data_IF_528729008074
#
_entry.id   IF_528729008074
#
_cell.length_a   1.000
_cell.length_b   1.000
_cell.length_c   1.000
_cell.angle_alpha   90.00
_cell.angle_beta   90.00
_cell.angle_gamma   90.00
#
_symmetry.space_group_name_H-M   'P 1'
#
loop_
_entity.id
_entity.type
_entity.pdbx_description
1 polymer ?
#
# COMPACT_ATOMS: atom_id res chain seq x y z
N UNK A 1 1.67 18.99 -15.43
CA UNK A 1 1.74 18.30 -13.76
C UNK A 1 2.32 19.12 -12.74
N UNK A 2 2.31 19.26 -12.43
CA UNK A 2 3.16 19.87 -10.53
C UNK A 2 3.13 19.01 -9.74
N UNK A 3 4.61 18.05 -9.39
CA UNK A 3 4.69 17.18 -8.97
C UNK A 3 4.58 18.19 -7.45
N UNK A 4 3.64 18.49 -6.65
CA UNK A 4 3.75 19.34 -5.05
C UNK A 4 4.66 17.85 -4.09
N UNK A 5 5.69 18.32 -3.71
CA UNK A 5 6.98 17.68 -2.95
C UNK A 5 5.89 17.23 -1.53
N UNK A 6 5.47 15.66 -1.47
CA UNK A 6 4.72 15.96 -0.15
C UNK A 6 5.29 16.47 0.54
N UNK A 7 5.14 16.98 1.44
CA UNK A 7 5.93 17.84 3.03
C UNK A 7 6.34 16.46 4.05
N UNK A 8 7.86 16.54 3.63
CA UNK A 8 8.50 15.60 4.67
C UNK A 8 7.56 15.67 6.18
N UNK A 9 7.42 14.04 7.00
CA UNK A 9 6.36 14.27 8.26
C UNK A 9 7.38 14.30 9.27
N UNK A 10 6.46 15.31 10.35
CA UNK A 10 6.54 15.97 11.21
C UNK A 10 6.91 15.07 12.44
N UNK A 11 6.03 14.34 12.55
CA UNK A 11 5.58 13.23 13.45
C UNK A 11 5.29 11.90 13.13
N UNK A 12 5.62 10.95 14.30
CA UNK A 12 5.31 9.61 13.80
C UNK A 12 3.87 9.12 12.88
N UNK A 13 3.28 9.61 13.83
CA UNK A 13 1.52 9.56 13.33
C UNK A 13 1.48 10.05 12.10
N UNK A 14 2.00 11.34 11.43
CA UNK A 14 2.15 11.88 10.21
C UNK A 14 2.47 10.74 9.41
N UNK A 15 3.60 9.93 9.60
CA UNK A 15 4.41 9.31 8.78
C UNK A 15 4.28 7.96 8.76
N UNK A 16 2.95 7.57 9.63
CA UNK A 16 2.38 6.56 9.17
C UNK A 16 0.79 6.77 8.41
N UNK A 17 0.28 8.13 8.72
CA UNK A 17 -0.55 8.37 7.58
C UNK A 17 -0.36 8.31 6.20
N UNK A 18 0.75 8.75 5.80
CA UNK A 18 1.37 9.00 4.58
C UNK A 18 1.64 7.26 4.16
N UNK A 19 2.70 6.38 5.43
CA UNK A 19 2.76 5.34 4.82
C UNK A 19 1.38 4.52 4.16
N UNK A 20 0.28 4.61 4.79
CA UNK A 20 -1.23 4.14 4.55
C UNK A 20 -2.08 4.67 3.40
N UNK A 21 -1.62 6.09 3.11
CA UNK A 21 -2.04 6.55 1.60
C UNK A 21 -1.60 6.16 0.50
N UNK A 22 -0.08 6.09 0.40
CA UNK A 22 0.86 4.92 -0.25
C UNK A 22 0.70 3.71 -0.61
N UNK A 23 0.07 2.87 0.53
CA UNK A 23 -0.38 1.72 0.71
C UNK A 23 -1.83 1.61 -0.31
N UNK A 24 -2.82 2.20 0.35
CA UNK A 24 -4.18 2.64 -0.74
C UNK A 24 -3.86 2.89 -1.47
N UNK A 25 -2.81 3.92 -2.60
CA UNK A 25 -2.88 4.29 -3.51
C UNK A 25 -2.07 2.68 -4.61
N UNK A 26 -1.54 2.31 -4.03
CA UNK A 26 -1.02 0.76 -4.52
C UNK A 26 -1.64 -0.03 -4.47
N UNK A 27 -2.79 -0.26 -3.48
CA UNK A 27 -3.88 -1.06 -3.73
C UNK A 27 -4.76 -0.54 -4.86
N UNK A 28 -5.11 0.30 -4.94
CA UNK A 28 -5.77 0.84 -5.77
C UNK A 28 -5.31 0.61 -7.26
N UNK A 29 -3.51 1.03 -7.46
CA UNK A 29 -3.35 1.18 -9.01
C UNK A 29 -2.65 -0.39 -9.29
N UNK A 30 -2.92 -1.74 -8.28
CA UNK A 30 -2.49 -2.71 -8.66
C UNK A 30 -4.01 -3.79 -8.72
N UNK A 31 -5.12 -2.94 -8.35
CA UNK A 31 -6.80 -3.34 -8.94
C UNK A 31 -7.07 -4.27 -7.47
N UNK A 32 -6.31 -3.86 -6.61
CA UNK A 32 -6.68 -5.21 -4.75
C UNK A 32 -7.81 -4.39 -4.94
N UNK A 33 -9.09 -5.69 -4.31
CA UNK A 33 -10.45 -5.67 -3.65
C UNK A 33 -10.35 -6.42 -2.84
N UNK A 34 -11.30 -5.70 -2.20
CA UNK A 34 -11.83 -6.26 -0.39
C UNK A 34 -12.81 -7.57 -0.38
N UNK A 35 -12.91 -8.48 -0.66
CA UNK A 35 -14.18 -9.41 -0.26
C UNK A 35 -13.99 -10.34 0.66
N UNK A 36 -14.83 -10.57 2.00
CA UNK A 36 -15.33 -11.19 2.87
C UNK A 36 -16.12 -12.33 2.39
N UNK A 37 -16.85 -12.50 1.29
CA UNK A 37 -18.04 -13.44 1.14
C UNK A 37 -17.60 -13.31 -0.38
N UNK A 38 -18.44 -14.34 -1.15
CA UNK A 38 -18.12 -14.91 -2.78
C UNK A 38 -19.27 -13.62 -3.23
N UNK A 39 -20.57 -13.05 -2.56
CA UNK A 39 -20.61 -12.16 -2.99
C UNK A 39 -20.00 -10.33 -3.09
N UNK A 40 -19.81 -10.40 -2.20
CA UNK A 40 -18.54 -9.77 -2.29
C UNK A 40 -17.86 -9.69 -3.38
N UNK A 41 -17.65 -10.49 -3.55
CA UNK A 41 -16.46 -11.20 -4.69
C UNK A 41 -16.98 -10.88 -5.96
N UNK A 42 -17.77 -10.69 -6.41
CA UNK A 42 -18.56 -10.44 -7.81
C UNK A 42 -18.98 -9.49 -7.55
N UNK A 43 -18.99 -8.47 -6.69
CA UNK A 43 -19.48 -7.14 -6.92
C UNK A 43 -18.69 -5.97 -6.97
N UNK A 44 -17.38 -6.89 -6.01
CA UNK A 44 -16.20 -5.93 -6.25
C UNK A 44 -14.96 -5.68 -7.06
N UNK A 45 -15.03 -6.96 -7.83
CA UNK A 45 -13.77 -7.47 -8.74
C UNK A 45 -13.65 -6.55 -9.29
N UNK A 46 -12.21 -6.11 -9.80
CA UNK A 46 -11.57 -5.55 -10.44
C UNK A 46 -11.60 -6.08 -12.04
N UNK A 47 -11.64 -5.00 -12.89
CA UNK A 47 -11.48 -5.98 -14.27
C UNK A 47 -10.38 -6.18 -14.49
N UNK A 48 -10.19 -7.83 -14.85
CA UNK A 48 -8.80 -8.96 -15.36
C UNK A 48 -8.59 -8.51 -16.77
N UNK A 49 -7.33 -8.52 -17.32
CA UNK A 49 -7.18 -8.57 -18.53
C UNK A 49 -7.54 -9.81 -19.51
N UNK A 50 -7.06 -10.49 -20.34
CA UNK A 50 -7.72 -11.86 -20.73
C UNK A 50 -6.76 -12.54 -20.66
N UNK A 51 -7.06 -13.92 -20.48
CA UNK A 51 -6.67 -14.81 -19.25
C UNK A 51 -5.55 -14.68 -18.32
N UNK A 52 -5.97 -13.77 -17.55
CA UNK A 52 -5.75 -12.81 -16.07
C UNK A 52 -6.57 -13.80 -14.68
N UNK A 53 -5.75 -13.85 -13.91
CA UNK A 53 -6.61 -14.91 -12.88
C UNK A 53 -6.54 -13.96 -11.41
N UNK A 54 -7.80 -13.97 -10.32
CA UNK A 54 -7.26 -13.51 -9.17
C UNK A 54 -6.29 -14.41 -8.24
N UNK A 55 -5.73 -13.43 -7.53
CA UNK A 55 -5.03 -14.35 -6.64
C UNK A 55 -5.20 -13.27 -5.51
N UNK A 56 -5.50 -14.29 -4.04
CA UNK A 56 -5.91 -13.79 -2.53
C UNK A 56 -4.48 -13.47 -1.98
N UNK A 57 -4.52 -12.21 -1.76
CA UNK A 57 -2.91 -11.63 -0.61
C UNK A 57 -3.61 -11.85 0.62
N UNK A 58 -4.58 -13.23 1.11
CA UNK A 58 -4.90 -12.92 2.52
C UNK A 58 -5.76 -11.47 3.57
N UNK A 59 -6.19 -11.84 4.11
CA UNK A 59 -7.13 -10.90 4.98
C UNK A 59 -8.25 -10.52 4.49
N UNK A 60 -8.71 -11.07 3.54
CA UNK A 60 -10.19 -10.80 2.14
C UNK A 60 -9.81 -9.92 0.95
N UNK A 61 -8.57 -9.95 0.85
CA UNK A 61 -8.04 -9.14 0.01
C UNK A 61 -7.54 -10.01 -1.25
N UNK A 62 -7.94 -9.67 -2.29
CA UNK A 62 -7.82 -10.17 -4.01
C UNK A 62 -7.16 -9.27 -4.99
N UNK A 63 -6.31 -9.69 -5.94
CA UNK A 63 -5.90 -9.01 -7.10
C UNK A 63 -5.89 -9.98 -8.14
N UNK A 64 -5.50 -9.41 -9.17
CA UNK A 64 -4.93 -9.96 -10.79
C UNK A 64 -3.41 -10.50 -10.46
N UNK A 65 -3.31 -11.39 -11.22
CA UNK A 65 -2.18 -12.09 -10.69
C UNK A 65 -0.93 -11.38 -11.55
N UNK A 66 -1.07 -10.70 -12.84
CA UNK A 66 -0.14 -9.92 -13.20
C UNK A 66 0.40 -8.69 -12.44
N UNK A 67 -0.52 -8.32 -11.51
CA UNK A 67 -0.22 -7.27 -10.83
C UNK A 67 0.85 -7.59 -9.33
N UNK A 68 0.85 -8.85 -8.86
CA UNK A 68 1.33 -9.51 -7.90
C UNK A 68 2.68 -9.03 -7.35
N UNK A 69 3.71 -9.17 -8.55
CA UNK A 69 4.76 -8.63 -9.03
C UNK A 69 5.01 -6.97 -8.54
N UNK A 70 4.70 -6.21 -9.15
CA UNK A 70 4.03 -5.01 -9.61
C UNK A 70 3.74 -4.55 -7.69
N UNK A 71 3.02 -5.47 -6.78
CA UNK A 71 2.27 -4.96 -5.48
C UNK A 71 3.53 -5.43 -5.03
N UNK A 72 4.48 -5.93 -5.16
CA UNK A 72 5.41 -6.64 -3.89
C UNK A 72 6.73 -5.60 -3.92
N UNK A 73 6.90 -5.45 -5.63
CA UNK A 73 7.71 -3.98 -5.22
C UNK A 73 7.76 -2.90 -4.53
N UNK A 74 6.25 -2.51 -4.84
CA UNK A 74 5.58 -1.52 -4.31
C UNK A 74 5.42 -1.23 -2.70
N UNK A 75 5.45 -2.59 -2.33
CA UNK A 75 5.52 -2.32 -1.15
C UNK A 75 6.70 -2.68 -0.47
N UNK A 76 7.94 -3.39 -0.59
CA UNK A 76 9.01 -3.05 -0.25
C UNK A 76 9.40 -1.59 -0.37
N UNK A 77 9.57 -1.10 -1.65
CA UNK A 77 9.28 0.35 -1.18
C UNK A 77 8.92 1.74 -0.92
N UNK A 78 7.93 1.52 -0.54
CA UNK A 78 7.16 1.65 0.63
C UNK A 78 7.72 1.88 1.77
N UNK A 79 7.87 0.87 2.06
CA UNK A 79 8.82 -0.10 3.72
C UNK A 79 9.93 0.61 3.83
N UNK A 80 11.07 0.60 2.64
CA UNK A 80 12.31 1.24 2.75
C UNK A 80 12.13 2.57 3.01
N UNK A 81 11.19 3.42 2.12
CA UNK A 81 11.53 4.47 2.15
C UNK A 81 10.53 5.09 3.86
N UNK A 82 10.03 4.32 4.01
CA UNK A 82 9.68 4.28 5.33
C UNK A 82 10.99 4.33 6.31
N UNK A 83 10.98 3.35 6.31
CA UNK A 83 12.62 3.25 7.26
C UNK A 83 13.93 4.17 6.87
N UNK A 84 13.77 5.12 5.90
CA UNK A 84 14.84 6.03 5.34
C UNK A 84 14.54 7.00 6.14
N UNK A 85 13.25 7.55 6.32
CA UNK A 85 11.94 8.88 7.06
C UNK A 85 12.67 8.65 8.32
N UNK A 86 12.01 7.00 9.11
CA UNK A 86 12.77 6.78 11.15
C UNK A 86 14.10 7.38 10.85
N UNK A 87 15.20 6.69 10.13
CA UNK A 87 16.56 6.72 10.39
C UNK A 87 17.14 8.24 10.21
N UNK A 88 16.64 8.87 9.16
CA UNK A 88 17.13 10.09 8.95
C UNK A 88 16.66 11.67 10.36
N UNK A 89 15.50 10.95 10.69
CA UNK A 89 14.96 11.97 11.72
C UNK A 89 14.85 11.32 13.02
N UNK A 90 15.90 11.90 13.94
CA UNK A 90 15.98 11.17 14.97
C UNK A 90 14.69 11.50 16.63
N UNK A 91 13.60 12.45 16.13
CA UNK A 91 12.70 12.68 16.98
C UNK A 91 11.84 11.52 16.48
N UNK A 92 11.40 11.44 15.21
CA UNK A 92 10.74 10.33 14.85
C UNK A 92 11.32 8.53 15.13
N UNK A 93 12.50 8.46 15.08
CA UNK A 93 12.65 7.41 15.86
C UNK A 93 12.48 7.02 17.34
N UNK A 94 12.69 8.22 18.10
CA UNK A 94 12.52 7.84 19.20
C UNK A 94 10.71 7.67 19.43
N UNK A 95 10.33 8.43 18.48
CA UNK A 95 8.46 8.18 18.75
C UNK A 95 7.87 6.89 18.51
N UNK A 96 8.75 6.45 17.36
CA UNK A 96 8.26 5.18 16.99
C UNK A 96 8.63 4.03 17.82
N UNK A 97 9.98 4.12 19.10
CA UNK A 97 10.60 2.69 19.55
C UNK A 97 9.74 3.21 20.92
N UNK A 98 9.39 4.05 21.85
CA UNK A 98 8.48 4.74 22.50
C UNK A 98 6.87 4.18 23.34
N UNK A 99 6.68 3.51 21.98
CA UNK A 99 4.91 3.02 22.24
C UNK A 99 5.02 1.08 22.04
#
# INVERSE_FOLDING_TARGET
>A
MKIEATPRPRTAHELKAEERRRYDELFAACGVFWAFSAEQFEKNKTPLSEGDKYVSIGAGGYMPKSRAADLAEGMEQIRKEHNAAVKANRKLRRDVIAY
#
